data_IF_471547511406
#
_entry.id   IF_471547511406
#
_cell.length_a   1.000
_cell.length_b   1.000
_cell.length_c   1.000
_cell.angle_alpha   90.00
_cell.angle_beta   90.00
_cell.angle_gamma   90.00
#
_symmetry.space_group_name_H-M   'P 1'
#
loop_
_entity.id
_entity.type
_entity.pdbx_description
1 polymer ?
#
# COMPACT_ATOMS: atom_id res chain seq x y z
N UNK A 1 -16.67 5.81 2.15
CA UNK A 1 -17.00 6.09 3.20
C UNK A 1 -16.01 5.08 3.62
N UNK A 2 -15.58 3.46 3.51
CA UNK A 2 -14.93 2.91 4.12
C UNK A 2 -13.19 3.01 3.29
N UNK A 3 -13.07 3.59 2.36
CA UNK A 3 -11.96 3.37 1.42
C UNK A 3 -11.53 4.65 1.57
N UNK A 4 -12.10 5.74 2.09
CA UNK A 4 -12.05 7.29 2.66
C UNK A 4 -11.06 7.12 3.82
N UNK A 5 -11.12 6.12 4.58
CA UNK A 5 -10.65 5.80 5.71
C UNK A 5 -9.32 5.28 5.80
N UNK A 6 -9.53 4.02 4.73
CA UNK A 6 -8.33 3.33 4.03
C UNK A 6 -6.71 4.41 3.79
N UNK A 7 -7.35 4.78 2.56
CA UNK A 7 -6.44 6.16 1.67
C UNK A 7 -6.35 7.00 3.06
N UNK A 8 -7.15 7.27 3.78
CA UNK A 8 -6.21 8.59 4.81
C UNK A 8 -5.42 7.67 5.82
N UNK A 9 -5.65 6.67 6.33
CA UNK A 9 -4.52 5.58 6.98
C UNK A 9 -3.32 5.48 6.38
N UNK A 10 -3.54 5.17 4.96
CA UNK A 10 -2.23 4.94 4.37
C UNK A 10 -1.33 6.42 3.95
N UNK A 11 -2.11 7.44 3.61
CA UNK A 11 -1.48 8.59 3.09
C UNK A 11 -0.83 9.40 4.70
N UNK A 12 -1.52 8.76 5.82
CA UNK A 12 -0.33 8.51 7.25
C UNK A 12 0.38 8.42 6.76
N UNK A 13 0.69 6.48 6.59
CA UNK A 13 1.60 5.72 6.87
C UNK A 13 2.86 6.46 5.82
N UNK A 14 2.50 6.94 4.35
CA UNK A 14 3.54 7.32 3.84
C UNK A 14 4.17 8.68 3.97
N UNK A 15 3.28 9.99 4.63
CA UNK A 15 4.01 10.94 5.48
C UNK A 15 4.67 10.59 6.68
N UNK A 16 4.50 9.89 7.62
CA UNK A 16 5.22 9.51 8.95
C UNK A 16 6.65 8.37 8.32
N UNK A 17 6.12 7.57 7.86
CA UNK A 17 7.22 6.82 6.64
C UNK A 17 8.40 7.54 6.11
N UNK A 18 7.98 8.70 4.96
CA UNK A 18 8.95 9.67 4.94
C UNK A 18 9.65 10.45 5.77
N UNK A 19 9.04 10.61 6.80
CA UNK A 19 9.55 11.50 8.09
C UNK A 19 10.33 10.93 8.46
N UNK A 20 10.62 9.41 8.79
CA UNK A 20 11.05 8.69 9.38
C UNK A 20 12.60 8.50 8.66
N UNK A 21 12.40 7.94 7.24
CA UNK A 21 13.10 7.93 6.66
C UNK A 21 13.98 9.24 5.97
N UNK A 22 13.47 10.48 7.05
CA UNK A 22 14.42 11.83 6.03
C UNK A 22 15.69 11.84 7.25
N UNK A 23 14.89 11.56 8.49
CA UNK A 23 15.76 11.26 9.86
C UNK A 23 17.02 10.05 10.16
N UNK A 24 16.20 8.94 9.45
CA UNK A 24 17.30 7.57 9.49
C UNK A 24 18.45 7.83 9.17
N UNK A 25 19.73 7.32 9.78
CA UNK A 25 21.18 6.98 9.00
C UNK A 25 21.05 6.18 8.83
N UNK A 26 20.68 5.59 7.46
CA UNK A 26 20.72 4.46 6.49
C UNK A 26 21.29 4.82 5.41
N UNK A 27 21.43 3.89 4.49
CA UNK A 27 22.27 4.16 3.15
C UNK A 27 21.14 4.44 1.94
N UNK A 28 21.91 5.24 1.02
CA UNK A 28 20.55 5.84 0.22
C UNK A 28 19.78 4.49 -0.94
N UNK A 29 20.45 3.53 -0.94
CA UNK A 29 19.43 1.99 -1.07
C UNK A 29 18.12 2.02 -0.66
N UNK A 30 18.68 1.47 0.79
CA UNK A 30 17.91 1.26 1.87
C UNK A 30 16.92 2.36 1.72
N UNK A 31 17.08 3.35 1.90
CA UNK A 31 16.01 4.94 1.91
C UNK A 31 14.94 4.79 0.37
N UNK A 32 15.28 4.07 -0.59
CA UNK A 32 14.74 4.43 -2.16
C UNK A 32 14.13 2.96 -1.66
N UNK A 33 14.43 2.11 -1.48
CA UNK A 33 13.75 0.73 -1.48
C UNK A 33 12.58 0.82 -0.43
N UNK A 34 12.74 1.39 0.59
CA UNK A 34 11.84 1.39 1.98
C UNK A 34 10.50 2.80 1.18
N UNK A 35 11.22 3.60 0.60
CA UNK A 35 10.25 4.84 -0.04
C UNK A 35 9.76 4.18 -0.84
N UNK A 36 9.63 3.91 -1.93
CA UNK A 36 9.05 2.73 -3.20
C UNK A 36 8.08 1.60 -2.45
N UNK A 37 8.23 0.99 -1.97
CA UNK A 37 7.70 0.58 -0.45
C UNK A 37 6.31 0.98 0.11
N UNK A 38 6.40 2.60 0.46
CA UNK A 38 5.47 3.41 0.41
C UNK A 38 4.81 3.90 -0.85
N UNK A 39 5.30 3.99 -1.72
CA UNK A 39 4.55 4.47 -2.96
C UNK A 39 3.68 3.12 -3.46
N UNK A 40 4.05 1.80 -2.69
CA UNK A 40 3.06 0.99 -3.90
C UNK A 40 2.04 0.41 -3.16
N UNK A 41 2.02 1.07 -1.72
CA UNK A 41 0.68 0.87 -1.23
C UNK A 41 -0.21 2.09 -1.69
N UNK A 42 -0.13 3.21 -1.85
CA UNK A 42 -0.59 4.21 -2.64
C UNK A 42 -1.09 3.85 -3.99
N UNK A 43 -0.35 3.30 -4.65
CA UNK A 43 -0.36 2.84 -5.95
C UNK A 43 -1.51 1.61 -6.23
N UNK A 44 -1.13 0.77 -4.96
CA UNK A 44 -2.39 -0.60 -5.19
C UNK A 44 -3.94 0.19 -4.68
N UNK A 45 -3.54 0.84 -3.71
CA UNK A 45 -5.19 1.66 -3.21
C UNK A 45 -5.71 2.23 -4.51
N UNK A 46 -4.94 2.76 -5.22
CA UNK A 46 -5.68 3.95 -6.31
C UNK A 46 -6.00 3.14 -7.27
N UNK A 47 -5.32 1.51 -7.56
CA UNK A 47 -5.63 0.80 -8.77
C UNK A 47 -7.14 -0.02 -7.72
N UNK A 48 -6.97 -0.36 -6.49
CA UNK A 48 -8.55 -0.76 -5.86
C UNK A 48 -9.62 0.09 -5.90
N UNK A 49 -9.24 1.19 -5.62
CA UNK A 49 -10.58 2.50 -6.06
C UNK A 49 -10.45 2.88 -7.46
N UNK A 50 -9.71 2.52 -8.40
CA UNK A 50 -9.87 2.76 -9.66
C UNK A 50 -11.17 1.21 -9.88
N UNK A 51 -10.69 0.29 -9.60
CA UNK A 51 -11.50 -1.33 -10.12
C UNK A 51 -13.02 -1.24 -9.29
N UNK A 52 -13.22 -0.76 -8.17
CA UNK A 52 -14.25 -0.44 -7.12
C UNK A 52 -15.44 0.77 -8.27
N UNK A 53 -15.00 1.59 -8.73
CA UNK A 53 -15.32 2.47 -8.96
C UNK A 53 -15.35 2.17 -10.53
N UNK A 54 -15.14 1.09 -11.14
CA UNK A 54 -15.38 0.73 -12.88
C UNK A 54 -16.73 -0.58 -12.22
N UNK A 55 -16.48 -1.15 -11.22
CA UNK A 55 -17.79 -2.60 -11.02
C UNK A 55 -19.13 -1.64 -10.49
N UNK A 56 -18.64 -0.69 -10.11
CA UNK A 56 -19.94 0.03 -9.38
C UNK A 56 -20.57 0.82 -10.41
N UNK A 57 -19.67 1.42 -11.50
CA UNK A 57 -20.54 1.85 -12.46
C UNK A 57 -21.53 1.04 -13.68
N UNK A 58 -21.02 -0.37 -13.42
CA UNK A 58 -21.33 -1.07 -14.31
C UNK A 58 -22.30 -2.27 -13.68
N UNK A 59 -22.55 -2.41 -11.99
CA UNK A 59 -23.23 -3.28 -12.34
C UNK A 59 -24.33 -2.71 -11.36
N UNK A 60 -25.36 -3.26 -12.75
CA UNK A 60 -27.15 -2.92 -12.26
C UNK A 60 -27.34 -4.12 -11.09
N UNK A 61 -27.03 -4.77 -11.66
CA UNK A 61 -27.54 -6.69 -10.38
C UNK A 61 -25.63 -7.08 -9.46
N UNK A 62 -26.05 -7.71 -8.71
CA UNK A 62 -25.04 -8.36 -8.14
C UNK A 62 -24.45 -9.48 -9.00
N UNK A 63 -22.73 -9.53 -10.08
CA UNK A 63 -22.77 -10.17 -10.38
C UNK A 63 -21.76 -10.91 -9.80
N UNK A 64 -21.47 -12.19 -9.81
CA UNK A 64 -20.00 -12.74 -9.02
C UNK A 64 -19.00 -12.70 -9.19
N UNK A 65 -18.85 -11.97 -10.65
CA UNK A 65 -17.63 -11.26 -11.40
C UNK A 65 -17.20 -9.46 -10.51
N UNK A 66 -18.51 -9.51 -10.23
CA UNK A 66 -18.43 -7.78 -9.81
C UNK A 66 -17.75 -7.95 -8.02
N UNK A 67 -17.86 -9.42 -7.41
CA UNK A 67 -17.44 -9.41 -6.05
C UNK A 67 -15.98 -9.94 -6.45
N UNK A 68 -15.75 -10.71 -7.16
CA UNK A 68 -13.98 -11.37 -7.34
C UNK A 68 -13.02 -10.00 -7.50
N UNK A 69 -13.88 -9.29 -8.82
CA UNK A 69 -12.91 -8.01 -9.29
C UNK A 69 -12.57 -6.91 -8.28
N UNK A 70 -13.64 -7.24 -6.74
CA UNK A 70 -13.43 -5.72 -5.54
C UNK A 70 -12.39 -6.87 -4.62
N UNK A 71 -12.60 -7.83 -4.57
CA UNK A 71 -12.16 -8.97 -3.51
C UNK A 71 -10.42 -8.78 -4.15
N UNK A 72 -10.14 -9.21 -5.69
CA UNK A 72 -8.55 -9.21 -6.31
C UNK A 72 -8.42 -7.20 -5.45
N UNK A 73 -8.89 -6.43 -5.98
CA UNK A 73 -8.41 -5.58 -5.43
C UNK A 73 -7.80 -5.09 -4.08
N UNK A 74 -9.12 -5.53 -3.36
CA UNK A 74 -8.63 -5.66 -1.84
C UNK A 74 -7.20 -6.66 -1.53
N UNK A 75 -7.18 -7.59 -2.53
CA UNK A 75 -5.94 -7.96 -2.40
C UNK A 75 -4.79 -7.61 -2.43
N UNK A 76 -4.44 -6.84 -3.76
CA UNK A 76 -3.49 -6.18 -4.30
C UNK A 76 -2.85 -4.89 -2.95
N UNK A 77 -4.12 -4.35 -2.48
CA UNK A 77 -3.51 -3.65 -1.28
C UNK A 77 -3.07 -4.18 0.05
N UNK A 78 -3.13 -5.75 0.12
CA UNK A 78 -2.83 -6.21 0.89
C UNK A 78 -1.28 -7.09 0.81
N UNK A 79 -1.18 -7.24 -0.34
CA UNK A 79 -0.18 -7.21 -0.91
C UNK A 79 1.51 -6.59 -0.51
N UNK A 80 0.81 -5.62 -1.30
CA UNK A 80 1.33 -4.03 -1.21
C UNK A 80 1.99 -3.93 0.55
N UNK A 81 0.84 -4.06 1.27
CA UNK A 81 1.15 -3.98 2.75
C UNK A 81 2.52 -5.01 3.32
N UNK A 82 1.60 -6.52 2.87
CA UNK A 82 3.29 -7.21 3.01
C UNK A 82 4.37 -7.27 2.46
N UNK A 83 4.24 -6.62 1.72
CA UNK A 83 6.17 -6.29 0.80
C UNK A 83 6.26 -5.16 1.54
N UNK A 84 5.70 -4.23 2.08
CA UNK A 84 6.11 -2.80 2.79
C UNK A 84 6.88 -4.03 3.90
N UNK A 85 5.89 -4.38 4.89
CA UNK A 85 6.27 -4.88 5.96
C UNK A 85 7.69 -5.96 5.68
N UNK A 86 7.82 -7.01 4.95
CA UNK A 86 9.50 -7.08 3.97
C UNK A 86 10.07 -6.66 4.18
N UNK A 87 10.03 -5.56 3.67
CA UNK A 87 11.54 -4.18 3.40
C UNK A 87 11.92 -3.30 4.89
N UNK A 88 10.90 -3.51 5.07
CA UNK A 88 10.91 -2.46 6.73
C UNK A 88 11.91 -3.30 7.74
N UNK A 89 10.95 -4.37 7.67
CA UNK A 89 11.76 -5.81 8.69
C UNK A 89 13.41 -5.68 8.26
N UNK A 90 13.17 -6.37 7.24
CA UNK A 90 14.57 -6.66 6.74
C UNK A 90 15.66 -5.51 6.58
N UNK A 91 15.39 -4.15 6.31
CA UNK A 91 15.91 -3.17 6.84
C UNK A 91 16.21 -2.78 8.25
N UNK A 92 15.07 -3.09 8.93
CA UNK A 92 15.55 -3.22 10.40
C UNK A 92 16.45 -3.76 11.07
N UNK A 93 16.18 -5.43 10.70
CA UNK A 93 17.12 -6.53 11.15
C UNK A 93 18.45 -6.48 10.55
N UNK A 94 18.78 -5.81 9.19
CA UNK A 94 20.11 -5.42 9.15
C UNK A 94 20.95 -4.28 9.83
N UNK A 95 19.67 -3.66 9.73
CA UNK A 95 20.65 -2.41 11.13
C UNK A 95 21.02 -2.32 12.44
N UNK A 96 20.05 -3.53 12.78
CA UNK A 96 20.64 -4.06 14.30
C UNK A 96 21.64 -5.09 13.85
N UNK A 97 21.84 -5.70 13.23
CA UNK A 97 22.24 -7.10 12.88
C UNK A 97 24.41 -6.29 12.74
N UNK A 98 24.49 -5.25 12.32
CA UNK A 98 25.59 -4.19 12.11
C UNK A 98 26.17 -3.37 13.17
#
# INVERSE_FOLDING_TARGET
MKNEAAFRQECILLLLGTTILFFWDISLYEKTALFISLLLIILAEIINTAIEAVVDRISLDIHPLSGLAKDLGSAAVLISLGIAAIIWTSVLVSYFSH
#
